data_IF_517653916507
#
_entry.id   IF_517653916507
#
_cell.length_a   1.000
_cell.length_b   1.000
_cell.length_c   1.000
_cell.angle_alpha   90.00
_cell.angle_beta   90.00
_cell.angle_gamma   90.00
#
_symmetry.space_group_name_H-M   'P 1'
#
loop_
_entity.id
_entity.type
_entity.pdbx_description
1 polymer ?
#
# COMPACT_ATOMS: atom_id res chain seq x y z
N UNK A 1 29.81 -23.49 17.63
CA UNK A 1 28.38 -22.10 17.39
C UNK A 1 28.99 -20.77 17.22
N UNK A 2 28.79 -20.64 16.28
CA UNK A 2 29.56 -19.06 15.42
C UNK A 2 27.86 -18.38 15.58
N UNK A 3 27.56 -18.00 16.85
CA UNK A 3 26.57 -16.59 16.50
C UNK A 3 26.59 -15.96 15.81
N UNK A 4 26.20 -16.15 14.76
CA UNK A 4 26.23 -14.70 13.63
C UNK A 4 24.77 -13.98 13.99
N UNK A 5 25.59 -12.82 14.89
CA UNK A 5 24.30 -11.66 14.99
C UNK A 5 24.13 -11.66 13.82
N UNK A 6 22.85 -11.79 12.89
CA UNK A 6 22.03 -11.46 12.36
C UNK A 6 21.05 -10.67 12.74
N UNK A 7 21.94 -9.33 12.75
CA UNK A 7 21.39 -8.12 13.05
C UNK A 7 20.95 -7.86 11.21
N UNK A 8 20.33 -8.02 10.87
CA UNK A 8 19.54 -7.65 9.71
C UNK A 8 18.77 -6.76 10.31
N UNK A 9 18.74 -5.68 10.15
CA UNK A 9 17.82 -4.75 10.60
C UNK A 9 16.63 -5.11 9.25
N UNK A 10 15.86 -6.67 9.70
CA UNK A 10 15.02 -6.53 9.36
C UNK A 10 13.64 -5.63 9.76
N UNK A 11 13.41 -4.48 9.24
CA UNK A 11 12.62 -3.47 9.77
C UNK A 11 11.37 -4.40 10.52
N UNK A 12 11.49 -3.88 11.71
CA UNK A 12 9.55 -3.69 12.38
C UNK A 12 9.03 -3.62 11.22
N UNK A 13 8.06 -5.02 10.86
CA UNK A 13 7.57 -4.67 9.19
C UNK A 13 6.45 -3.58 9.19
N UNK A 14 7.15 -2.38 9.46
CA UNK A 14 5.97 -1.09 8.93
C UNK A 14 4.92 -1.46 8.11
N UNK A 15 4.11 -2.02 7.86
CA UNK A 15 2.68 -2.29 6.92
C UNK A 15 2.09 -0.81 6.98
N UNK A 16 2.65 -0.31 5.54
CA UNK A 16 1.85 1.09 5.12
C UNK A 16 0.73 0.36 4.65
N UNK A 17 -0.39 1.56 4.80
CA UNK A 17 -1.75 0.87 4.42
C UNK A 17 -2.26 2.09 3.44
N UNK A 18 -2.59 1.75 2.13
CA UNK A 18 -2.92 3.10 1.62
C UNK A 18 -4.71 3.12 1.51
N UNK A 19 -5.23 4.17 2.31
CA UNK A 19 -6.49 4.64 2.53
C UNK A 19 -7.26 5.60 1.22
N UNK A 20 -8.20 4.58 0.51
CA UNK A 20 -8.86 4.86 -0.65
C UNK A 20 -9.87 5.43 -0.69
N UNK A 21 -10.60 5.48 0.70
CA UNK A 21 -11.42 6.38 0.85
C UNK A 21 -10.60 8.40 1.02
N UNK A 22 -10.13 7.92 1.73
CA UNK A 22 -9.50 9.45 2.20
C UNK A 22 -8.21 10.30 1.70
N UNK A 23 -7.58 9.22 0.86
CA UNK A 23 -6.44 9.71 -0.13
C UNK A 23 -5.29 9.45 0.56
N UNK A 24 -4.90 8.98 1.87
CA UNK A 24 -3.97 9.12 2.46
C UNK A 24 -2.63 7.63 2.78
N UNK A 25 -1.48 7.41 3.25
CA UNK A 25 -0.80 6.47 4.04
C UNK A 25 -1.11 6.87 5.63
N UNK A 26 -1.49 5.13 5.96
CA UNK A 26 -1.85 4.84 7.29
C UNK A 26 -0.57 3.78 7.54
N UNK A 27 -0.04 3.84 8.74
CA UNK A 27 0.79 2.71 9.39
C UNK A 27 -0.27 2.00 9.56
N UNK A 28 -0.27 1.05 9.59
CA UNK A 28 -1.05 -0.09 9.87
C UNK A 28 -2.28 0.11 9.63
N UNK A 29 -3.34 -1.56 9.94
CA UNK A 29 -4.36 -1.43 9.57
C UNK A 29 -5.41 -0.34 10.81
N UNK A 30 -5.41 1.04 10.23
CA UNK A 30 -5.80 2.59 10.81
C UNK A 30 -7.35 2.12 10.92
N UNK A 31 -7.72 2.45 8.95
CA UNK A 31 -8.88 2.49 8.83
C UNK A 31 -9.84 1.10 8.03
N UNK A 32 -11.13 1.00 7.80
CA UNK A 32 -11.36 -0.61 7.38
C UNK A 32 -10.21 -0.91 6.24
N UNK A 33 -10.40 -2.72 6.06
CA UNK A 33 -9.66 -3.03 5.33
C UNK A 33 -10.35 -2.72 3.79
N UNK A 34 -11.43 -2.62 3.76
CA UNK A 34 -11.95 -2.54 1.85
C UNK A 34 -11.69 -1.45 1.86
N UNK A 35 -11.37 -0.46 2.55
CA UNK A 35 -10.78 1.00 1.92
C UNK A 35 -9.20 0.79 2.00
N UNK A 36 -8.42 -0.22 2.19
CA UNK A 36 -7.22 -0.16 2.78
C UNK A 36 -6.62 -1.00 1.46
N UNK A 37 -5.51 -0.58 0.50
CA UNK A 37 -4.57 -1.40 -0.33
C UNK A 37 -3.12 -1.78 0.26
N UNK A 38 -2.56 -2.44 0.51
CA UNK A 38 -1.57 -2.85 1.07
C UNK A 38 -2.08 -4.60 1.52
N UNK A 39 -0.57 -4.71 2.49
CA UNK A 39 0.36 -4.14 2.94
C UNK A 39 1.49 -3.68 2.00
N UNK A 40 2.15 -2.71 1.84
CA UNK A 40 3.42 -1.92 1.71
C UNK A 40 4.47 -2.04 2.57
N UNK A 41 5.63 -2.07 1.90
CA UNK A 41 6.67 -2.32 2.61
C UNK A 41 7.46 -0.69 2.79
N UNK A 42 6.95 0.25 2.04
CA UNK A 42 7.26 1.63 2.56
C UNK A 42 5.97 2.54 2.05
N UNK A 43 6.44 3.47 2.88
CA UNK A 43 5.46 4.30 2.43
C UNK A 43 5.37 5.37 1.01
N UNK A 44 6.23 5.23 0.26
CA UNK A 44 6.52 5.69 -0.74
C UNK A 44 6.21 5.00 -1.70
N UNK A 45 5.60 3.42 -1.45
CA UNK A 45 5.02 2.65 -2.29
C UNK A 45 3.72 2.32 -2.31
N UNK A 46 3.14 2.68 -0.76
CA UNK A 46 2.02 3.21 -0.87
C UNK A 46 1.09 4.30 -1.34
N UNK A 47 2.05 5.57 -1.42
CA UNK A 47 2.00 6.86 -2.13
C UNK A 47 1.73 6.36 -3.96
N UNK A 48 2.63 5.24 -4.09
CA UNK A 48 2.82 5.34 -5.89
C UNK A 48 1.73 4.36 -6.24
N UNK A 49 1.22 3.87 -5.49
CA UNK A 49 -0.07 2.87 -5.57
C UNK A 49 -1.27 4.04 -6.45
N UNK A 50 -1.42 4.82 -5.51
CA UNK A 50 -2.12 6.08 -5.73
C UNK A 50 -2.10 6.48 -7.15
N UNK A 51 -0.55 6.94 -7.51
CA UNK A 51 -0.86 7.29 -9.57
C UNK A 51 -0.96 6.19 -10.08
N UNK A 52 -0.77 5.00 -9.94
CA UNK A 52 -1.86 4.16 -10.64
C UNK A 52 -2.97 3.54 -10.62
N UNK A 53 -3.45 3.90 -9.21
CA UNK A 53 -4.72 3.57 -9.21
C UNK A 53 -5.74 4.83 -9.55
N UNK A 54 -5.29 6.26 -9.44
CA UNK A 54 -6.53 7.11 -10.51
C UNK A 54 -6.33 6.65 -12.37
N UNK A 55 -5.61 6.33 -12.60
CA UNK A 55 -5.16 5.69 -14.04
C UNK A 55 -6.06 4.66 -14.63
N UNK A 56 -6.17 4.04 -13.35
CA UNK A 56 -6.77 3.06 -13.83
C UNK A 56 -8.41 3.06 -13.15
N UNK A 57 -9.13 4.16 -12.51
CA UNK A 57 -10.30 4.30 -12.66
C UNK A 57 -10.50 5.31 -13.66
N UNK A 58 -10.05 5.90 -14.74
CA UNK A 58 -10.11 6.44 -16.22
C UNK A 58 -11.11 5.30 -16.87
N UNK A 59 -9.85 3.97 -17.30
CA UNK A 59 -10.21 3.28 -18.06
C UNK A 59 -11.10 2.18 -17.38
N UNK A 60 -12.12 2.28 -16.67
CA UNK A 60 -12.98 1.64 -16.41
C UNK A 60 -14.12 1.92 -16.30
N UNK A 61 -13.94 3.23 -16.73
CA UNK A 61 -15.72 4.06 -17.47
C UNK A 61 -15.99 3.66 -19.29
N UNK A 62 -14.91 3.28 -19.64
CA UNK A 62 -14.32 3.33 -21.19
C UNK A 62 -15.40 2.26 -21.37
N UNK A 63 -16.17 1.09 -21.20
CA UNK A 63 -16.09 -0.49 -21.79
C UNK A 63 -17.74 -0.45 -21.63
N UNK A 64 -18.50 0.36 -21.68
CA UNK A 64 -19.74 0.59 -22.35
C UNK A 64 -20.43 1.15 -22.85
N UNK A 65 -19.88 1.56 -24.50
CA UNK A 65 -20.33 1.55 -25.28
C UNK A 65 -20.49 0.81 -26.59
N UNK A 66 -21.01 -0.22 -26.58
CA UNK A 66 -21.71 -1.37 -27.83
C UNK A 66 -23.12 -1.08 -27.38
#
# INVERSE_FOLDING_TARGET
>A
MSLKNDMTPGPHETEYWYNTSTGEVEEGQQSKITHLWGPYKTREEAEHAMETAQKRNEEWDNQWKD
#
